data_IF_758592129839
#
_entry.id   IF_758592129839
#
_cell.length_a   1.000
_cell.length_b   1.000
_cell.length_c   1.000
_cell.angle_alpha   90.00
_cell.angle_beta   90.00
_cell.angle_gamma   90.00
#
_symmetry.space_group_name_H-M   'P 1'
#
loop_
_entity.id
_entity.type
_entity.pdbx_description
1 polymer ?
#
# COMPACT_ATOMS: atom_id res chain seq x y z
N UNK A 1 5.07 -26.38 15.74
CA UNK A 1 4.83 -25.95 16.75
C UNK A 1 4.19 -24.97 17.68
N UNK A 2 3.72 -23.60 16.78
CA UNK A 2 2.23 -23.12 17.09
C UNK A 2 0.87 -24.21 16.89
N UNK A 3 0.68 -24.96 16.03
CA UNK A 3 -0.26 -25.65 16.12
C UNK A 3 -0.30 -26.91 17.13
N UNK A 4 0.76 -26.94 17.45
CA UNK A 4 1.04 -27.95 18.87
C UNK A 4 0.41 -27.24 19.96
N UNK A 5 1.10 -25.94 20.44
CA UNK A 5 0.46 -25.46 21.31
C UNK A 5 -0.76 -24.42 21.32
N UNK A 6 -1.67 -24.92 20.07
CA UNK A 6 -2.73 -24.30 20.22
C UNK A 6 -2.52 -22.75 19.62
N UNK A 7 -1.53 -21.99 19.24
CA UNK A 7 -1.85 -20.83 18.89
C UNK A 7 -2.66 -20.33 17.58
N UNK A 8 -3.58 -19.79 17.72
CA UNK A 8 -4.50 -18.97 16.40
C UNK A 8 -4.21 -17.86 16.19
N UNK A 9 -3.32 -16.62 16.57
CA UNK A 9 -2.74 -15.45 16.10
C UNK A 9 -2.70 -15.61 14.51
N UNK A 10 -2.11 -14.44 14.52
CA UNK A 10 -1.50 -14.11 12.56
C UNK A 10 -0.12 -14.71 12.82
N UNK A 11 0.45 -14.66 11.83
CA UNK A 11 1.86 -14.53 11.59
C UNK A 11 2.29 -13.89 10.77
N UNK A 12 2.80 -12.66 11.00
CA UNK A 12 3.52 -11.79 9.71
C UNK A 12 4.77 -11.76 9.81
N UNK A 13 5.17 -11.48 8.71
CA UNK A 13 6.79 -10.41 8.25
C UNK A 13 6.29 -9.52 8.17
N UNK A 14 7.79 -8.70 8.38
CA UNK A 14 7.87 -6.95 8.40
C UNK A 14 8.84 -7.26 7.58
N UNK A 15 8.49 -6.23 6.47
CA UNK A 15 9.95 -6.30 5.06
C UNK A 15 11.05 -5.13 5.39
N UNK A 16 11.41 -5.09 5.64
CA UNK A 16 12.48 -4.20 5.43
C UNK A 16 13.76 -4.39 4.62
N UNK A 17 14.65 -3.38 3.40
CA UNK A 17 15.35 -3.68 2.83
C UNK A 17 17.01 -4.06 3.43
N UNK A 18 17.32 -3.38 4.42
CA UNK A 18 18.60 -2.86 5.17
C UNK A 18 18.49 -2.47 6.53
N UNK A 19 19.98 -2.00 6.77
CA UNK A 19 20.00 -1.59 8.44
C UNK A 19 19.93 -2.74 9.63
N UNK A 20 20.24 -3.18 10.23
CA UNK A 20 21.63 -2.91 10.17
C UNK A 20 22.57 -3.55 9.09
N UNK A 21 21.61 -4.92 8.35
CA UNK A 21 22.94 -5.53 7.41
C UNK A 21 23.13 -4.38 6.42
N UNK A 22 23.33 -4.95 5.11
CA UNK A 22 23.50 -4.66 3.37
C UNK A 22 22.64 -4.48 2.79
N UNK A 23 21.96 -5.70 3.20
CA UNK A 23 20.80 -6.16 2.34
C UNK A 23 19.50 -7.02 3.48
N UNK A 24 18.90 -6.74 3.82
CA UNK A 24 17.76 -8.26 4.20
C UNK A 24 16.95 -9.02 3.24
N UNK A 25 17.10 -9.81 3.54
CA UNK A 25 16.14 -11.14 2.30
C UNK A 25 14.64 -10.34 2.03
N UNK A 26 14.35 -10.28 2.93
CA UNK A 26 12.74 -9.74 3.65
C UNK A 26 12.74 -7.97 3.15
N UNK A 27 12.96 -8.07 1.67
CA UNK A 27 14.00 -6.07 1.45
C UNK A 27 12.18 -5.51 1.57
N UNK A 28 11.15 -5.85 0.67
CA UNK A 28 10.13 -5.09 0.80
C UNK A 28 8.76 -6.20 0.57
N UNK A 29 7.69 -5.75 0.07
CA UNK A 29 6.16 -6.96 -0.02
C UNK A 29 6.24 -7.64 -0.91
N UNK A 30 7.08 -7.56 -2.52
CA UNK A 30 6.74 -8.06 -3.33
C UNK A 30 8.46 -9.08 -3.49
N UNK A 31 9.26 -9.17 -2.99
CA UNK A 31 10.45 -10.15 -2.13
C UNK A 31 9.95 -11.23 -1.27
N UNK A 32 9.32 -10.46 -0.33
CA UNK A 32 8.53 -11.57 0.67
C UNK A 32 7.56 -12.19 0.45
N UNK A 33 6.75 -12.03 -0.75
CA UNK A 33 5.46 -12.50 -0.84
C UNK A 33 5.95 -13.53 -1.97
N UNK A 34 7.15 -13.58 -3.06
CA UNK A 34 7.67 -13.94 -3.59
C UNK A 34 8.98 -15.06 -2.89
N UNK A 35 9.33 -14.85 -1.88
CA UNK A 35 9.84 -16.11 -0.90
C UNK A 35 8.57 -17.04 -0.18
N UNK A 36 7.70 -16.35 0.46
CA UNK A 36 6.18 -17.12 0.50
C UNK A 36 5.89 -18.19 -0.60
N UNK A 37 5.45 -17.73 -1.54
CA UNK A 37 5.59 -18.33 -2.48
C UNK A 37 6.53 -19.88 -3.08
N UNK A 38 7.60 -19.14 -3.43
CA UNK A 38 8.51 -20.70 -3.36
C UNK A 38 8.73 -21.13 -2.42
N UNK A 39 8.56 -21.27 -0.74
CA UNK A 39 8.50 -22.08 0.07
C UNK A 39 7.06 -22.17 0.56
N UNK A 40 5.86 -21.87 -0.23
CA UNK A 40 4.47 -22.48 -0.14
C UNK A 40 4.05 -22.03 1.70
N UNK A 41 4.32 -21.12 1.89
CA UNK A 41 3.93 -20.30 3.04
C UNK A 41 2.88 -19.32 3.10
N UNK A 42 2.61 -18.41 1.98
CA UNK A 42 1.71 -17.72 1.51
C UNK A 42 0.12 -18.22 2.48
N UNK A 43 0.21 -19.15 2.62
CA UNK A 43 -1.08 -19.37 3.77
C UNK A 43 -1.33 -19.35 4.70
N UNK A 44 -0.23 -19.24 4.78
CA UNK A 44 0.55 -18.82 6.50
C UNK A 44 0.47 -17.35 6.93
N UNK A 45 1.02 -16.87 6.37
CA UNK A 45 1.84 -15.35 6.87
C UNK A 45 0.83 -14.45 5.97
N UNK A 46 0.91 -13.05 7.01
CA UNK A 46 0.62 -11.62 6.62
C UNK A 46 1.86 -10.91 6.45
N UNK A 47 1.73 -9.67 5.69
CA UNK A 47 2.57 -8.72 6.05
C UNK A 47 2.07 -7.65 7.21
N UNK A 48 3.34 -7.27 7.58
CA UNK A 48 3.52 -5.93 8.70
C UNK A 48 4.05 -4.88 7.76
N UNK A 49 3.53 -3.94 7.74
CA UNK A 49 4.10 -2.79 6.48
C UNK A 49 4.56 -1.74 6.89
N UNK A 50 5.72 -1.20 7.65
CA UNK A 50 6.37 -0.22 8.06
C UNK A 50 6.40 1.20 6.83
N UNK A 51 5.96 2.36 6.94
CA UNK A 51 6.29 3.10 6.31
C UNK A 51 7.60 3.82 6.03
N UNK A 52 8.13 3.92 7.46
CA UNK A 52 9.53 4.11 6.81
C UNK A 52 10.48 3.28 5.92
N UNK A 53 10.32 1.69 6.40
CA UNK A 53 10.73 0.22 5.61
C UNK A 53 11.05 0.93 4.00
N UNK A 54 8.99 1.09 3.71
CA UNK A 54 8.87 1.34 2.43
C UNK A 54 9.53 2.38 1.74
N UNK A 55 9.61 3.34 2.07
CA UNK A 55 10.73 4.41 1.90
C UNK A 55 11.90 3.94 1.65
N UNK A 56 12.56 3.55 2.42
CA UNK A 56 14.03 3.12 2.61
C UNK A 56 14.23 2.19 1.40
N UNK A 57 13.03 1.39 0.91
CA UNK A 57 13.68 0.82 -0.09
C UNK A 57 13.32 1.40 -1.27
N UNK A 58 12.67 2.23 -1.30
CA UNK A 58 12.90 3.16 -2.87
C UNK A 58 11.16 3.04 -3.11
N UNK A 59 10.45 3.02 -1.99
CA UNK A 59 8.95 2.63 -2.52
C UNK A 59 8.31 3.84 -1.83
N UNK A 60 6.82 4.23 -2.34
CA UNK A 60 6.22 4.90 -1.52
C UNK A 60 5.26 3.80 -0.77
N UNK A 61 4.94 4.13 0.41
CA UNK A 61 3.89 3.44 1.68
C UNK A 61 2.64 3.07 0.92
N UNK A 62 2.45 3.55 0.05
CA UNK A 62 1.18 3.22 -0.90
C UNK A 62 1.27 2.08 -1.59
N UNK A 63 2.38 2.05 -2.35
CA UNK A 63 3.33 1.09 -3.25
C UNK A 63 2.80 -0.38 -2.47
N UNK A 64 3.85 0.03 -1.51
CA UNK A 64 4.21 -1.37 -0.64
C UNK A 64 2.79 -2.01 -0.18
N UNK A 65 1.98 -1.29 0.24
CA UNK A 65 0.77 -1.46 0.77
C UNK A 65 -0.38 -2.48 -0.11
N UNK A 66 -0.41 -1.91 -1.54
CA UNK A 66 -1.08 -2.11 -2.66
C UNK A 66 -0.69 -3.56 -3.00
N UNK A 67 0.70 -4.16 -2.99
CA UNK A 67 1.37 -4.81 -3.51
C UNK A 67 1.23 -5.47 -2.56
N UNK A 68 1.11 -5.58 -1.80
CA UNK A 68 0.76 -6.19 -0.29
C UNK A 68 -1.13 -6.55 0.11
N UNK A 69 -1.79 -5.87 0.25
CA UNK A 69 -3.35 -6.12 -0.31
C UNK A 69 -3.75 -6.74 -1.76
N UNK A 70 -3.04 -6.65 -2.84
CA UNK A 70 -3.33 -7.18 -3.91
C UNK A 70 -2.87 -8.78 -4.03
N UNK A 71 -2.27 -9.08 -3.14
CA UNK A 71 -1.90 -10.41 -2.76
C UNK A 71 -2.51 -11.10 -1.66
N UNK A 72 -3.65 -10.01 -1.02
CA UNK A 72 -4.44 -10.56 0.37
C UNK A 72 -3.33 -10.71 0.85
N UNK A 73 -2.33 -10.26 1.45
CA UNK A 73 -1.17 -10.76 2.24
C UNK A 73 -1.07 -9.16 2.95
N UNK A 74 -2.07 -7.92 3.15
CA UNK A 74 -1.71 -7.00 3.79
C UNK A 74 -2.47 -7.10 5.04
N UNK A 75 -1.61 -7.30 6.60
CA UNK A 75 -1.83 -8.04 7.76
C UNK A 75 -2.13 -6.97 8.64
N UNK A 76 -1.14 -6.06 8.84
CA UNK A 76 -1.03 -4.68 9.78
C UNK A 76 -0.30 -4.03 9.04
N UNK A 77 -0.08 -2.38 10.03
CA UNK A 77 0.98 -1.76 9.50
C UNK A 77 1.65 -1.20 11.31
N UNK A 78 2.57 -0.44 10.89
CA UNK A 78 3.41 0.27 11.60
C UNK A 78 3.32 1.40 10.91
N UNK A 79 3.17 2.33 11.78
CA UNK A 79 2.49 3.76 11.81
C UNK A 79 3.70 4.95 12.06
N UNK A 80 4.67 5.53 11.14
CA UNK A 80 5.31 5.94 11.59
C UNK A 80 5.79 6.85 10.43
N UNK A 81 6.74 7.08 9.90
CA UNK A 81 7.45 7.77 8.70
C UNK A 81 9.01 7.93 8.83
N UNK A 82 9.58 8.26 7.83
CA UNK A 82 10.60 8.36 7.61
C UNK A 82 10.96 9.97 7.09
N UNK A 83 12.15 10.33 6.66
CA UNK A 83 12.54 11.46 5.86
C UNK A 83 13.50 10.70 4.49
N UNK A 84 12.81 11.26 3.61
CA UNK A 84 13.27 10.81 2.09
C UNK A 84 14.76 11.48 1.92
N UNK A 85 15.07 12.56 2.45
CA UNK A 85 16.26 12.75 2.36
C UNK A 85 17.44 12.04 3.31
N UNK A 86 16.99 11.37 4.46
CA UNK A 86 18.18 10.34 5.35
C UNK A 86 17.66 9.16 4.76
N UNK A 87 19.06 8.26 4.25
CA UNK A 87 19.36 7.12 4.40
C UNK A 87 19.28 5.86 5.38
N UNK A 88 18.49 6.22 6.69
CA UNK A 88 18.49 5.09 7.47
C UNK A 88 17.21 5.87 8.35
N UNK A 89 16.59 4.78 9.01
CA UNK A 89 15.51 4.42 9.70
C UNK A 89 15.34 5.21 11.18
N UNK A 90 14.23 6.45 10.66
CA UNK A 90 14.12 7.62 11.75
C UNK A 90 13.32 7.07 12.69
N UNK A 91 12.48 6.25 12.24
CA UNK A 91 11.01 5.57 13.31
C UNK A 91 10.46 7.46 13.55
N UNK A 92 9.71 8.53 12.85
CA UNK A 92 8.85 9.37 13.70
C UNK A 92 7.46 8.82 13.32
N UNK A 93 7.10 9.72 14.15
CA UNK A 93 5.48 10.14 14.77
C UNK A 93 4.96 10.15 13.65
N UNK A 94 3.83 9.97 12.64
CA UNK A 94 3.32 9.99 11.43
C UNK A 94 2.74 11.06 11.22
N UNK A 95 2.97 12.59 10.93
CA UNK A 95 2.32 13.76 10.77
C UNK A 95 1.66 14.65 9.11
N UNK A 96 2.37 13.97 8.02
CA UNK A 96 1.71 13.57 6.94
C UNK A 96 0.06 13.04 6.44
N UNK A 97 -0.69 14.74 6.50
CA UNK A 97 -2.36 14.07 6.52
C UNK A 97 -1.90 13.52 4.72
N UNK A 98 -1.64 13.77 3.75
CA UNK A 98 -1.15 12.93 2.39
C UNK A 98 -1.05 11.05 2.84
N UNK A 99 0.17 11.40 3.22
CA UNK A 99 0.58 9.83 3.63
C UNK A 99 -0.16 9.40 3.90
N UNK A 100 -0.86 9.64 5.19
CA UNK A 100 -1.67 8.77 6.28
C UNK A 100 -3.22 8.63 5.34
N UNK A 101 -3.55 9.84 4.47
CA UNK A 101 -4.70 9.10 3.59
C UNK A 101 -4.47 8.24 2.48
N UNK A 102 -3.47 8.18 1.72
CA UNK A 102 -3.11 7.11 0.83
C UNK A 102 -3.15 5.96 1.55
N UNK A 103 -2.35 5.91 2.70
CA UNK A 103 -2.26 4.31 3.41
C UNK A 103 -3.83 4.29 3.81
N UNK A 104 -4.62 5.04 3.97
CA UNK A 104 -6.10 4.85 4.88
C UNK A 104 -6.89 4.31 3.29
N UNK A 105 -6.48 4.91 2.26
CA UNK A 105 -7.46 4.45 0.59
C UNK A 105 -7.05 3.17 0.29
N UNK A 106 -5.65 2.65 0.26
CA UNK A 106 -5.89 1.16 0.73
C UNK A 106 -6.01 0.17 1.55
N UNK A 107 -6.23 0.46 2.95
CA UNK A 107 -6.96 -0.53 4.28
C UNK A 107 -8.37 0.01 3.48
N UNK A 108 -9.04 1.08 3.06
CA UNK A 108 -10.70 0.63 2.91
C UNK A 108 -10.87 0.03 2.19
N UNK A 109 -10.06 0.29 0.93
CA UNK A 109 -9.77 -0.65 -0.30
C UNK A 109 -10.44 -1.78 -0.35
N UNK A 110 -9.21 -2.38 0.76
CA UNK A 110 -9.45 -4.04 1.03
C UNK A 110 -10.12 -4.54 2.45
N UNK A 111 -11.20 -3.39 2.41
CA UNK A 111 -12.43 -3.66 3.44
C UNK A 111 -11.67 -3.77 5.19
N UNK A 112 -10.71 -3.27 5.21
CA UNK A 112 -9.78 -2.71 6.76
C UNK A 112 -9.39 -4.12 7.49
N UNK A 113 -9.10 -3.77 8.63
CA UNK A 113 -8.26 -4.41 9.41
C UNK A 113 -9.23 -5.63 9.82
N UNK A 114 -8.66 -7.13 10.06
CA UNK A 114 -9.14 -8.08 10.76
C UNK A 114 -8.23 -8.35 12.19
N UNK A 115 -6.92 -8.78 11.92
CA UNK A 115 -6.05 -9.04 13.09
C UNK A 115 -5.06 -8.06 13.37
N UNK A 116 -4.68 -6.95 12.38
CA UNK A 116 -3.68 -6.26 12.32
C UNK A 116 -4.33 -4.99 12.99
N UNK A 117 -4.06 -3.88 12.88
CA UNK A 117 -3.63 -2.42 12.92
C UNK A 117 -3.27 -1.65 12.76
N UNK A 118 -2.65 -0.32 13.37
CA UNK A 118 -2.22 0.65 13.18
C UNK A 118 -1.11 0.78 14.73
N UNK A 119 -0.73 -0.28 14.65
CA UNK A 119 1.18 0.19 15.55
C UNK A 119 1.92 1.66 15.11
N UNK A 120 2.16 1.97 16.26
CA UNK A 120 3.20 3.48 16.42
C UNK A 120 4.52 2.63 16.91
N UNK A 121 5.18 2.18 15.84
CA UNK A 121 6.53 1.94 15.52
C UNK A 121 7.29 3.22 15.42
N UNK A 122 7.14 3.92 16.23
CA UNK A 122 7.43 5.32 16.07
C UNK A 122 8.24 5.88 17.25
N UNK A 123 9.20 6.60 17.25
CA UNK A 123 10.28 7.07 18.36
C UNK A 123 9.75 8.48 18.99
N UNK A 124 9.86 9.02 19.61
CA UNK A 124 10.29 10.32 20.01
C UNK A 124 10.97 11.14 19.56
N UNK A 125 11.52 12.59 19.20
CA UNK A 125 12.84 13.07 18.67
C UNK A 125 14.24 12.44 19.83
N UNK A 126 15.09 12.60 19.98
CA UNK A 126 16.41 12.78 20.46
C UNK A 126 16.11 14.02 21.14
N UNK A 127 16.12 15.05 21.09
CA UNK A 127 15.60 16.66 21.87
C UNK A 127 14.29 16.82 22.67
N UNK A 128 13.57 15.60 22.28
CA UNK A 128 11.52 15.45 22.55
C UNK A 128 12.03 14.50 23.68
N UNK A 129 12.65 14.74 24.85
CA UNK A 129 13.14 13.85 26.33
C UNK A 129 12.04 14.24 26.94
N UNK A 130 11.03 15.00 27.64
CA UNK A 130 10.54 15.41 28.80
C UNK A 130 9.50 13.98 28.37
N UNK A 131 8.80 13.17 29.80
CA UNK A 131 7.95 12.69 29.47
C UNK A 131 6.59 12.59 28.82
N UNK A 132 6.24 14.35 28.43
CA UNK A 132 4.81 14.66 28.36
C UNK A 132 5.50 14.52 26.82
N UNK A 133 6.39 14.81 26.16
CA UNK A 133 6.37 14.64 24.46
C UNK A 133 6.08 13.47 24.21
N UNK A 134 5.72 12.52 24.81
CA UNK A 134 5.39 10.90 24.77
C UNK A 134 4.06 10.96 24.15
N UNK A 135 2.87 11.60 25.14
CA UNK A 135 1.46 12.21 24.75
C UNK A 135 1.56 13.10 23.42
N UNK A 136 2.16 13.80 23.46
CA UNK A 136 2.41 15.05 22.03
C UNK A 136 2.47 14.00 20.75
N UNK A 137 4.07 13.32 20.74
CA UNK A 137 3.58 12.79 20.02
C UNK A 137 2.84 11.99 19.37
N UNK A 138 2.58 10.32 20.78
CA UNK A 138 1.26 9.71 19.92
C UNK A 138 0.21 10.42 19.44
N UNK A 139 -0.38 11.37 19.95
CA UNK A 139 -1.52 12.61 19.87
C UNK A 139 -1.27 12.95 18.49
N UNK A 140 0.09 13.36 17.87
CA UNK A 140 0.21 13.83 16.71
C UNK A 140 -0.28 12.45 15.60
N UNK A 141 0.32 11.63 16.04
CA UNK A 141 0.26 10.90 15.04
C UNK A 141 -1.55 10.07 14.98
N UNK A 142 -1.79 9.80 15.92
CA UNK A 142 -3.42 9.17 16.23
C UNK A 142 -4.43 10.16 15.37
N UNK A 143 -4.09 11.66 15.70
CA UNK A 143 -4.55 12.56 14.75
C UNK A 143 -4.61 12.51 13.48
N UNK A 144 -3.15 12.24 13.34
CA UNK A 144 -2.99 12.38 11.59
C UNK A 144 -3.96 11.76 10.72
N UNK A 145 -3.63 10.20 11.92
CA UNK A 145 -4.26 8.85 11.16
C UNK A 145 -5.72 9.05 11.23
N UNK A 146 -6.02 9.71 11.86
CA UNK A 146 -7.40 9.73 12.32
C UNK A 146 -8.59 10.72 10.87
N UNK A 147 -7.75 11.69 11.07
CA UNK A 147 -8.16 12.53 9.90
C UNK A 147 -7.97 11.97 8.43
N UNK A 148 -6.57 11.55 8.21
CA UNK A 148 -6.52 10.53 6.69
C UNK A 148 -7.39 9.50 6.61
N UNK A 149 -8.49 8.89 7.77
CA UNK A 149 -9.11 7.89 6.99
C UNK A 149 -10.54 8.65 7.28
N UNK A 150 -10.46 10.00 7.72
CA UNK A 150 -11.88 10.55 7.46
C UNK A 150 -12.03 10.92 5.82
N UNK A 151 -10.41 11.52 5.21
CA UNK A 151 -10.42 12.07 4.14
C UNK A 151 -10.27 11.09 3.47
N UNK A 152 -9.95 9.62 3.18
CA UNK A 152 -10.28 8.34 2.45
C UNK A 152 -11.48 7.80 2.13
N UNK A 153 -11.90 8.01 3.42
CA UNK A 153 -13.64 7.25 3.02
C UNK A 153 -14.56 8.49 2.75
N UNK A 154 -14.23 9.78 2.82
CA UNK A 154 -15.45 10.69 1.66
C UNK A 154 -14.82 10.76 0.22
N UNK A 155 -13.26 10.56 -0.28
CA UNK A 155 -12.88 10.56 -0.90
C UNK A 155 -13.44 9.17 -1.96
N UNK A 156 -13.51 8.15 -0.93
CA UNK A 156 -14.57 6.41 -1.32
C UNK A 156 -15.83 6.86 -1.74
N UNK A 157 -16.39 7.89 -0.65
CA UNK A 157 -18.10 7.78 -1.08
C UNK A 157 -18.28 8.72 -2.01
N UNK A 158 -17.23 9.73 -2.72
CA UNK A 158 -17.95 10.91 -3.54
C UNK A 158 -17.38 9.92 -5.11
N UNK A 159 -16.03 8.94 -4.89
CA UNK A 159 -16.22 8.08 -6.05
C UNK A 159 -15.70 8.16 -7.16
N UNK A 160 -15.46 9.85 -7.80
CA UNK A 160 -14.89 10.33 -8.85
C UNK A 160 -13.30 9.56 -9.01
N UNK A 161 -12.97 9.35 -7.88
CA UNK A 161 -11.38 8.43 -8.35
C UNK A 161 -11.93 7.10 -9.28
N UNK A 162 -12.66 6.25 -8.41
CA UNK A 162 -13.30 4.83 -8.47
C UNK A 162 -13.38 5.29 -9.77
N UNK A 163 -14.20 5.97 -10.68
CA UNK A 163 -14.66 5.97 -11.65
C UNK A 163 -13.58 6.58 -13.09
N UNK A 164 -13.23 7.06 -12.53
CA UNK A 164 -12.21 7.32 -13.43
C UNK A 164 -11.18 6.32 -13.87
N UNK A 165 -10.76 5.76 -12.86
CA UNK A 165 -10.32 4.23 -13.07
C UNK A 165 -11.06 3.07 -13.85
N UNK A 166 -12.36 3.16 -13.50
CA UNK A 166 -13.25 2.40 -14.36
C UNK A 166 -13.70 2.32 -15.46
N UNK A 167 -13.93 3.95 -16.11
CA UNK A 167 -13.51 4.71 -17.59
C UNK A 167 -12.63 4.36 -17.95
N UNK A 168 -11.39 4.55 -17.54
CA UNK A 168 -9.89 4.12 -18.06
C UNK A 168 -9.46 2.93 -18.32
N UNK A 169 -10.46 1.85 -17.96
CA UNK A 169 -10.06 0.36 -18.38
C UNK A 169 -10.99 -0.28 -18.98
N UNK A 170 -12.38 0.25 -18.89
CA UNK A 170 -13.24 0.14 -20.09
C UNK A 170 -12.97 -0.55 -21.43
N UNK A 171 -12.40 -0.89 -22.20
CA UNK A 171 -12.05 -1.45 -23.36
C UNK A 171 -12.18 -2.87 -22.48
N UNK A 172 -11.28 -3.16 -21.23
CA UNK A 172 -11.18 -4.22 -21.11
C UNK A 172 -12.44 -5.47 -20.87
N UNK A 173 -13.21 -4.49 -20.45
CA UNK A 173 -14.78 -4.99 -20.27
C UNK A 173 -15.62 -5.25 -21.44
N UNK A 174 -15.10 -5.47 -22.64
CA UNK A 174 -15.86 -5.62 -24.12
C UNK A 174 -14.46 -6.10 -25.01
N UNK A 175 -15.75 -6.68 -26.00
CA UNK A 175 -15.16 -7.00 -26.93
C UNK A 175 -13.81 -8.07 -26.87
N UNK A 176 -13.10 -7.63 -27.89
CA UNK A 176 -11.30 -8.37 -27.26
C UNK A 176 -11.04 -7.82 -26.53
N UNK A 177 -10.90 -7.34 -25.42
CA UNK A 177 -10.62 -6.79 -24.18
C UNK A 177 -10.71 -7.87 -23.32
N UNK A 178 -12.74 -7.89 -23.13
CA UNK A 178 -12.65 -9.21 -22.48
C UNK A 178 -12.27 -10.95 -22.87
N UNK A 179 -12.25 -10.72 -24.05
CA UNK A 179 -11.74 -12.01 -24.17
C UNK A 179 -10.02 -12.45 -23.77
N UNK A 180 -9.19 -11.19 -23.68
CA UNK A 180 -8.01 -10.97 -23.22
C UNK A 180 -7.50 -11.08 -21.37
N UNK A 181 -8.66 -10.67 -21.19
CA UNK A 181 -8.92 -10.38 -19.31
C UNK A 181 -9.67 -12.12 -19.08
N UNK A 182 -10.04 -12.80 -20.16
CA UNK A 182 -10.74 -13.97 -19.59
C UNK A 182 -9.44 -15.30 -20.19
N UNK A 183 -8.31 -14.79 -20.50
CA UNK A 183 -7.38 -15.82 -21.55
C UNK A 183 -7.55 -16.60 -22.37
N UNK A 184 -8.79 -15.92 -23.22
CA UNK A 184 -9.28 -16.57 -24.33
C UNK A 184 -9.09 -16.04 -25.60
N UNK A 185 -8.45 -15.52 -25.85
CA UNK A 185 -8.27 -14.43 -26.75
C UNK A 185 -6.49 -14.88 -27.26
N UNK A 186 -6.32 -14.89 -28.99
CA UNK A 186 -5.35 -15.63 -29.48
C UNK A 186 -4.40 -14.41 -29.64
N UNK A 187 -2.82 -14.80 -30.08
CA UNK A 187 -1.86 -13.94 -31.10
C UNK A 187 -2.53 -13.57 -32.31
N UNK A 188 -3.15 -14.85 -33.01
CA UNK A 188 -3.53 -14.67 -34.25
C UNK A 188 -5.04 -13.63 -33.96
N UNK A 189 -6.23 -13.79 -32.99
CA UNK A 189 -6.76 -12.49 -33.19
C UNK A 189 -6.86 -11.20 -32.87
N UNK A 190 -5.90 -11.10 -31.76
CA UNK A 190 -5.13 -9.79 -31.69
C UNK A 190 -4.24 -9.50 -32.62
N UNK A 191 -3.01 -10.11 -33.30
CA UNK A 191 -2.64 -10.00 -34.56
C UNK A 191 -3.76 -9.19 -36.09
N UNK A 192 -4.35 -9.83 -36.30
CA UNK A 192 -5.68 -9.63 -37.02
C UNK A 192 -6.38 -8.18 -36.74
N UNK A 193 -6.62 -8.01 -35.34
CA UNK A 193 -7.37 -6.81 -34.98
C UNK A 193 -6.66 -5.32 -34.95
N UNK A 194 -4.98 -5.18 -34.61
CA UNK A 194 -3.45 -4.63 -34.61
C UNK A 194 -3.73 -4.23 -36.30
N UNK A 195 -3.28 -5.48 -37.04
CA UNK A 195 -3.74 -4.94 -38.73
C UNK A 195 -4.81 -4.26 -39.50
N UNK A 196 -6.00 -4.82 -38.94
CA UNK A 196 -7.48 -3.95 -39.24
C UNK A 196 -7.49 -2.38 -38.44
N UNK A 197 -6.95 -2.51 -37.38
CA UNK A 197 -7.06 -0.96 -36.65
C UNK A 197 -5.96 -0.34 -37.17
N UNK A 198 -6.09 0.96 -37.46
CA UNK A 198 -5.15 2.17 -37.09
C UNK A 198 -4.29 2.17 -35.98
N UNK A 199 -3.74 3.43 -35.93
CA UNK A 199 -2.88 4.35 -34.79
C UNK A 199 -4.28 4.17 -33.53
N UNK A 200 -4.01 3.83 -32.39
CA UNK A 200 -5.01 3.79 -31.31
C UNK A 200 -4.88 5.01 -30.89
N UNK A 201 -5.92 5.40 -30.60
CA UNK A 201 -6.56 6.32 -29.66
C UNK A 201 -6.60 6.27 -28.07
N UNK A 202 -5.23 7.35 -27.75
CA UNK A 202 -5.00 6.94 -26.01
C UNK A 202 -6.01 8.54 -25.13
N UNK A 203 -6.35 7.82 -23.92
CA UNK A 203 -7.02 8.44 -23.49
C UNK A 203 -6.17 9.24 -22.36
N UNK A 204 -6.09 10.85 -22.14
CA UNK A 204 -5.15 11.16 -21.23
C UNK A 204 -5.15 10.20 -19.66
N UNK A 205 -4.29 10.56 -18.85
CA UNK A 205 -3.99 9.99 -17.30
C UNK A 205 -4.47 11.02 -16.46
N UNK A 206 -4.96 12.32 -16.78
CA UNK A 206 -5.44 13.38 -15.50
C UNK A 206 -4.58 13.66 -14.60
N UNK A 207 -3.41 13.09 -14.68
CA UNK A 207 -2.55 12.90 -13.36
C UNK A 207 -2.62 14.43 -12.08
N UNK A 208 -2.26 15.57 -12.77
CA UNK A 208 -2.40 16.86 -12.43
C UNK A 208 -4.07 16.98 -11.78
N UNK A 209 -4.82 16.33 -12.46
CA UNK A 209 -6.42 16.74 -11.93
C UNK A 209 -6.81 16.16 -10.84
N UNK A 210 -6.37 14.88 -11.06
CA UNK A 210 -6.36 13.91 -9.69
C UNK A 210 -5.64 14.15 -8.81
N UNK A 211 -4.59 14.59 -8.88
CA UNK A 211 -3.58 15.10 -7.21
C UNK A 211 -4.87 16.45 -6.85
N UNK A 212 -5.19 17.53 -7.90
CA UNK A 212 -6.21 18.48 -7.34
C UNK A 212 -7.17 17.86 -6.53
N UNK A 213 -7.85 16.80 -7.23
CA UNK A 213 -8.84 16.15 -6.48
C UNK A 213 -8.33 15.89 -5.41
N UNK A 214 -7.68 15.33 -4.82
CA UNK A 214 -7.38 14.37 -3.75
C UNK A 214 -7.12 16.12 -2.99
N UNK A 215 -6.75 16.89 -3.09
CA UNK A 215 -6.47 18.23 -2.62
C UNK A 215 -7.89 18.56 -2.34
N UNK A 216 -8.97 18.60 -2.79
CA UNK A 216 -10.03 19.44 -2.87
C UNK A 216 -10.59 18.93 -1.39
N UNK A 217 -10.27 17.14 -0.26
CA UNK A 217 -10.36 16.64 0.42
C UNK A 217 -9.87 17.01 1.83
N UNK A 218 -8.59 17.25 2.04
CA UNK A 218 -7.50 17.42 2.48
C UNK A 218 -8.47 18.89 3.53
#
# INVERSE_FOLDING_TARGET
>A
HAKDIGFDGPFYIEPKPREPSTHQYDSDSAACLNFLREYNLLDHFKLNIETNHATLAGHTVEHDLTVAANANALGSIDANTGDTLIGWDTDQFPTDIYMTTQIMLVVLKMGGFTTGGLNFDAKRRRESHEPIDLMHAHIGGMDAFARGLKIAHAIQADGRLANFVEERYSSFDKDIGAKVEAGTASFAELEELALANGEPTLSSGRQEMLENLINEFI
#
